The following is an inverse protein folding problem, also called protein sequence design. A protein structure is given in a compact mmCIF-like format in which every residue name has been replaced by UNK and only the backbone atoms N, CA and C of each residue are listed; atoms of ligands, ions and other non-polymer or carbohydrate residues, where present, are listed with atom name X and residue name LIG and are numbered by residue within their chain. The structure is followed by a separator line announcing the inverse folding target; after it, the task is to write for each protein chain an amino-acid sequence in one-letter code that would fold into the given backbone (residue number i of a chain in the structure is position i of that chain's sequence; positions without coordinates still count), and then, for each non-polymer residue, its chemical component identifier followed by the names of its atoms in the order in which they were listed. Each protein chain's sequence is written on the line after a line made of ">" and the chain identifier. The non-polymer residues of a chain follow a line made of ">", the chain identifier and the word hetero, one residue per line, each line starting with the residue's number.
data_IF_800644386120
#
_entry.id   IF_800644386120
#
_cell.length_a   1.000
_cell.length_b   1.000
_cell.length_c   1.000
_cell.angle_alpha   90.00
_cell.angle_beta   90.00
_cell.angle_gamma   90.00
#
_symmetry.space_group_name_H-M   'P 1'
#
loop_
_entity.id
_entity.type
_entity.pdbx_description
1 polymer ?
#
# COMPACT_ATOMS: atom_id res chain seq x y z
N UNK A 1 2.40 -30.19 -4.19
CA UNK A 1 1.69 -29.78 -4.71
C UNK A 1 1.84 -29.34 -6.30
N UNK A 2 2.45 -28.28 -6.31
CA UNK A 2 2.97 -28.08 -7.88
C UNK A 2 3.89 -29.14 -8.36
N UNK A 3 5.02 -30.26 -7.88
CA UNK A 3 5.93 -30.78 -8.47
C UNK A 3 4.32 -32.13 -9.52
N UNK A 4 3.35 -32.55 -8.63
CA UNK A 4 2.05 -33.07 -8.76
C UNK A 4 1.73 -32.18 -10.10
N UNK A 5 1.44 -31.33 -9.91
CA UNK A 5 0.91 -30.94 -11.05
C UNK A 5 1.67 -30.73 -12.25
N UNK A 6 3.24 -30.33 -12.47
CA UNK A 6 3.51 -30.76 -13.64
C UNK A 6 4.03 -31.92 -13.91
N UNK A 7 3.82 -32.76 -12.89
CA UNK A 7 4.05 -33.88 -13.64
C UNK A 7 2.92 -34.58 -14.39
N UNK A 8 1.53 -34.40 -14.00
CA UNK A 8 0.51 -34.47 -14.54
C UNK A 8 0.17 -33.89 -16.19
N UNK A 9 0.37 -32.58 -15.93
CA UNK A 9 0.72 -31.94 -17.40
C UNK A 9 1.81 -32.69 -18.26
N UNK A 10 2.93 -33.03 -17.79
CA UNK A 10 3.72 -33.67 -18.64
C UNK A 10 3.42 -34.85 -19.57
N UNK A 11 2.94 -35.42 -18.32
CA UNK A 11 2.03 -37.06 -19.08
C UNK A 11 0.95 -36.58 -20.26
N UNK A 12 0.39 -35.53 -19.90
CA UNK A 12 -0.90 -34.69 -21.09
C UNK A 12 -0.20 -34.01 -22.39
N UNK A 13 1.16 -34.33 -22.64
CA UNK A 13 2.24 -33.33 -23.67
C UNK A 13 2.35 -32.15 -23.46
N UNK A 14 1.98 -31.36 -22.06
CA UNK A 14 2.16 -29.90 -21.92
C UNK A 14 3.57 -30.01 -21.11
N UNK A 15 4.53 -28.68 -21.81
CA UNK A 15 5.40 -28.45 -21.41
C UNK A 15 4.98 -27.66 -20.05
N UNK A 16 5.75 -27.17 -19.21
CA UNK A 16 5.23 -26.76 -17.77
C UNK A 16 6.63 -26.33 -16.90
N UNK A 17 7.06 -24.62 -16.84
CA UNK A 17 7.45 -24.30 -16.32
C UNK A 17 6.98 -23.46 -15.24
N UNK A 18 7.63 -23.55 -14.02
CA UNK A 18 7.73 -23.26 -12.63
C UNK A 18 8.50 -22.01 -12.42
N UNK A 19 7.56 -20.77 -12.17
CA UNK A 19 8.70 -19.70 -11.42
C UNK A 19 8.42 -19.57 -10.53
N UNK A 20 9.25 -18.80 -9.82
CA UNK A 20 8.96 -18.04 -8.42
C UNK A 20 9.94 -16.50 -8.62
N UNK A 21 8.64 -15.99 -8.05
CA UNK A 21 8.77 -14.42 -8.54
C UNK A 21 8.53 -13.66 -7.17
N UNK A 22 9.33 -12.45 -7.17
CA UNK A 22 8.93 -11.27 -5.98
C UNK A 22 10.32 -11.50 -4.77
N UNK A 23 9.43 -10.94 -3.69
CA UNK A 23 10.56 -10.79 -2.69
C UNK A 23 11.32 -12.03 -1.86
N UNK A 24 10.53 -12.87 -2.07
CA UNK A 24 11.00 -14.07 -0.92
C UNK A 24 11.62 -14.95 -1.94
N UNK A 25 11.69 -14.89 -3.09
CA UNK A 25 12.57 -14.85 -4.52
C UNK A 25 13.73 -14.25 -4.27
N UNK A 26 13.94 -13.04 -3.69
CA UNK A 26 14.99 -12.46 -3.62
C UNK A 26 15.66 -12.69 -2.57
N UNK A 27 15.33 -12.97 -1.27
CA UNK A 27 15.55 -13.29 0.10
C UNK A 27 16.27 -14.52 -0.03
N UNK A 28 15.52 -15.53 -0.61
CA UNK A 28 16.11 -17.14 -0.31
C UNK A 28 16.94 -17.61 -2.00
N UNK A 29 16.11 -16.95 -3.29
CA UNK A 29 17.21 -17.31 -4.07
C UNK A 29 17.16 -18.79 -4.35
N UNK A 30 19.10 -19.13 -4.95
CA UNK A 30 19.37 -20.56 -5.14
C UNK A 30 18.42 -21.82 -3.80
N UNK A 31 18.19 -21.07 -2.61
CA UNK A 31 17.76 -21.64 -1.85
C UNK A 31 16.43 -22.22 -2.06
N UNK A 32 15.87 -21.96 -2.89
CA UNK A 32 14.10 -22.45 -3.08
C UNK A 32 14.87 -23.42 -4.21
N UNK A 33 15.34 -23.59 -5.20
CA UNK A 33 15.90 -24.23 -5.87
C UNK A 33 16.16 -25.68 -5.20
N UNK A 34 17.44 -25.69 -3.83
CA UNK A 34 17.94 -26.62 -3.57
C UNK A 34 16.84 -27.23 -2.55
N UNK A 35 15.30 -26.87 -1.92
CA UNK A 35 14.26 -27.05 -1.20
C UNK A 35 13.19 -27.46 -2.35
N UNK A 36 13.23 -27.14 -3.76
CA UNK A 36 12.24 -27.32 -4.26
C UNK A 36 12.55 -27.59 -5.76
N UNK A 37 13.16 -28.59 -6.14
CA UNK A 37 13.10 -29.31 -6.95
C UNK A 37 12.90 -28.93 -8.58
N UNK A 38 11.23 -28.84 -8.24
CA UNK A 38 10.00 -28.74 -9.43
C UNK A 38 10.52 -26.54 -9.82
N UNK A 39 10.82 -26.23 -8.71
CA UNK A 39 11.10 -25.31 -9.60
C UNK A 39 12.28 -25.12 -10.41
N UNK A 40 12.14 -24.44 -11.57
CA UNK A 40 13.01 -23.97 -12.91
C UNK A 40 13.70 -22.93 -12.69
N UNK A 41 12.55 -21.49 -12.14
CA UNK A 41 13.13 -20.01 -12.27
C UNK A 41 12.69 -19.32 -11.09
N UNK A 42 13.80 -18.94 -10.62
CA UNK A 42 13.58 -17.87 -9.50
C UNK A 42 13.94 -16.19 -9.99
N UNK A 43 13.18 -15.43 -9.29
CA UNK A 43 13.22 -14.04 -10.40
C UNK A 43 13.36 -13.26 -9.22
N UNK A 44 13.80 -12.20 -9.06
CA UNK A 44 13.80 -10.89 -7.83
C UNK A 44 12.74 -10.19 -8.38
N UNK A 45 12.31 -9.17 -7.78
CA UNK A 45 11.28 -8.15 -8.08
C UNK A 45 12.06 -6.47 -8.99
N UNK A 46 13.20 -6.99 -9.27
CA UNK A 46 13.92 -5.62 -9.29
C UNK A 46 14.35 -6.21 -11.56
N UNK A 47 14.18 -7.47 -11.36
CA UNK A 47 14.54 -8.22 -13.07
C UNK A 47 13.36 -8.60 -14.21
N UNK A 48 12.29 -8.58 -13.32
CA UNK A 48 10.57 -9.22 -13.78
C UNK A 48 10.32 -8.69 -15.35
N UNK A 49 11.02 -7.71 -15.53
CA UNK A 49 11.12 -7.39 -16.90
C UNK A 49 11.97 -8.26 -17.71
N UNK A 50 12.90 -9.21 -17.78
CA UNK A 50 13.33 -10.15 -18.32
C UNK A 50 13.12 -11.62 -18.31
N UNK A 51 11.62 -11.34 -17.46
CA UNK A 51 10.99 -13.07 -17.55
C UNK A 51 10.96 -13.35 -18.93
N UNK A 52 10.83 -12.52 -20.00
CA UNK A 52 11.00 -13.92 -21.10
C UNK A 52 11.84 -14.19 -21.62
N UNK A 53 12.43 -13.71 -21.74
CA UNK A 53 14.39 -14.16 -21.77
C UNK A 53 14.23 -15.64 -20.91
N UNK A 54 14.37 -14.88 -19.42
CA UNK A 54 14.31 -16.05 -18.32
C UNK A 54 13.67 -17.23 -18.40
N UNK A 55 12.73 -17.26 -19.19
CA UNK A 55 11.50 -18.60 -19.07
C UNK A 55 12.27 -19.38 -20.35
N UNK A 56 12.59 -18.13 -21.35
CA UNK A 56 13.24 -19.38 -22.55
C UNK A 56 15.13 -19.86 -22.02
N UNK A 57 15.32 -19.35 -21.26
CA UNK A 57 16.54 -19.97 -20.54
C UNK A 57 16.13 -21.17 -19.60
N UNK A 58 15.19 -21.31 -18.80
CA UNK A 58 14.41 -22.13 -18.22
C UNK A 58 14.13 -23.64 -19.06
N UNK A 59 13.85 -22.95 -20.15
CA UNK A 59 13.11 -23.88 -20.91
C UNK A 59 14.36 -24.88 -21.28
N UNK A 60 15.17 -24.28 -21.87
CA UNK A 60 16.75 -24.96 -22.04
C UNK A 60 17.53 -25.87 -20.91
N UNK A 61 17.74 -24.91 -19.70
CA UNK A 61 18.13 -25.70 -19.04
C UNK A 61 17.09 -25.31 -17.58
N UNK A 62 16.69 -25.92 -16.54
CA UNK A 62 16.15 -25.43 -15.59
C UNK A 62 17.35 -25.17 -14.26
N UNK A 63 16.70 -24.23 -13.47
CA UNK A 63 17.72 -23.95 -11.98
C UNK A 63 18.13 -22.47 -12.44
N UNK A 64 17.30 -21.24 -13.09
CA UNK A 64 17.65 -20.50 -13.26
C UNK A 64 17.40 -19.33 -12.36
N UNK A 65 18.49 -18.81 -11.54
CA UNK A 65 18.34 -17.74 -10.65
C UNK A 65 18.32 -16.32 -11.14
N UNK A 66 17.57 -15.36 -10.95
CA UNK A 66 18.02 -13.80 -11.53
C UNK A 66 17.32 -13.28 -10.27
N UNK A 67 18.35 -12.16 -9.36
CA UNK A 67 18.50 -11.92 -7.82
C UNK A 67 19.19 -10.98 -7.89
N UNK A 68 19.36 -10.52 -9.11
CA UNK A 68 20.67 -9.27 -9.34
C UNK A 68 19.66 -7.95 -9.06
N UNK A 69 20.18 -7.20 -8.55
CA UNK A 69 19.93 -5.57 -8.91
C UNK A 69 20.50 -4.77 -10.01
N UNK A 70 19.60 -4.86 -10.72
CA UNK A 70 20.25 -4.14 -11.97
C UNK A 70 20.23 -2.87 -12.07
N UNK A 71 21.31 -1.95 -12.75
CA UNK A 71 21.51 -0.41 -12.84
C UNK A 71 20.06 0.09 -13.67
N UNK A 72 19.61 -0.53 -14.48
CA UNK A 72 18.86 -0.42 -15.80
C UNK A 72 17.60 -0.13 -14.90
N UNK A 73 16.57 1.11 -15.13
CA UNK A 73 15.20 0.99 -15.05
C UNK A 73 14.57 0.29 -15.97
N UNK A 74 14.17 -0.60 -15.66
CA UNK A 74 13.34 -1.68 -16.21
C UNK A 74 11.66 -1.52 -16.50
N UNK A 75 10.98 -0.30 -15.94
CA UNK A 75 9.86 0.74 -16.54
C UNK A 75 10.25 1.21 -18.05
N UNK A 76 11.47 1.47 -18.60
CA UNK A 76 11.79 1.85 -19.88
C UNK A 76 11.99 0.50 -20.68
N UNK A 77 11.64 -0.75 -19.98
CA UNK A 77 11.59 -2.13 -21.45
C UNK A 77 10.35 -2.77 -21.31
N UNK A 78 9.54 -2.29 -20.05
CA UNK A 78 8.18 -2.54 -19.89
C UNK A 78 7.56 -2.06 -21.07
N UNK A 79 6.72 -2.86 -21.97
CA UNK A 79 5.61 -2.17 -23.00
C UNK A 79 4.38 -1.95 -22.02
N UNK A 80 4.00 -0.23 -22.15
CA UNK A 80 2.61 -0.18 -21.83
C UNK A 80 1.60 -0.99 -22.45
N UNK A 81 0.63 -0.82 -21.45
CA UNK A 81 -0.64 -1.80 -21.42
C UNK A 81 -1.45 -1.27 -22.49
N UNK A 82 -2.23 -2.23 -23.22
CA UNK A 82 -3.08 -1.66 -24.22
C UNK A 82 -4.08 -0.56 -23.35
N UNK A 83 -4.86 0.29 -24.49
CA UNK A 83 -6.05 0.72 -23.84
C UNK A 83 -6.76 -0.36 -23.25
N UNK A 84 -7.65 -0.80 -24.11
CA UNK A 84 -8.55 -2.62 -23.90
C UNK A 84 -7.86 -2.99 -22.75
N UNK A 85 -6.64 -3.55 -22.07
CA UNK A 85 -6.32 -3.93 -20.90
C UNK A 85 -6.22 -2.78 -19.59
N UNK A 86 -5.92 -1.89 -20.20
CA UNK A 86 -6.10 -1.06 -18.78
C UNK A 86 -7.79 -0.90 -18.17
N UNK A 87 -8.84 -0.02 -19.53
CA UNK A 87 -10.01 -0.61 -19.04
C UNK A 87 -10.56 -1.73 -18.47
N UNK A 88 -10.20 -3.17 -18.86
CA UNK A 88 -10.72 -4.07 -18.37
C UNK A 88 -10.04 -4.29 -17.00
N UNK A 89 -9.15 -3.75 -16.36
CA UNK A 89 -8.66 -3.65 -14.98
C UNK A 89 -9.90 -2.78 -13.91
N UNK A 90 -10.73 -1.82 -14.90
CA UNK A 90 -11.31 -1.61 -13.86
C UNK A 90 -11.12 0.69 -13.90
N UNK A 91 -11.56 1.49 -12.97
CA UNK A 91 -11.91 2.88 -13.12
C UNK A 91 -10.65 3.67 -12.12
N UNK A 92 -9.65 2.74 -11.44
CA UNK A 92 -8.60 3.00 -10.55
C UNK A 92 -7.47 2.35 -10.84
N UNK A 93 -5.94 2.96 -10.54
CA UNK A 93 -5.24 2.31 -10.94
C UNK A 93 -3.56 2.66 -9.80
N UNK A 94 -3.37 1.54 -9.36
CA UNK A 94 -2.31 1.75 -9.21
C UNK A 94 -0.65 2.29 -9.66
N UNK A 95 0.24 3.33 -9.78
CA UNK A 95 1.23 3.98 -10.18
C UNK A 95 2.23 3.59 -9.18
N UNK A 96 3.45 2.66 -9.81
CA UNK A 96 4.90 2.67 -9.03
C UNK A 96 5.51 3.85 -8.90
N UNK A 97 5.73 4.58 -8.04
CA UNK A 97 6.64 5.86 -8.46
C UNK A 97 8.06 5.88 -7.56
N UNK A 98 8.05 5.09 -6.71
CA UNK A 98 9.40 4.53 -5.84
C UNK A 98 9.59 3.38 -5.83
N UNK A 99 10.94 2.56 -5.77
CA UNK A 99 10.77 1.31 -5.45
C UNK A 99 12.21 1.69 -4.08
N UNK A 100 12.56 0.49 -3.36
CA UNK A 100 13.48 0.35 -2.56
C UNK A 100 13.12 1.30 -1.73
N UNK A 101 14.09 1.44 -0.16
CA UNK A 101 13.96 1.81 1.04
C UNK A 101 14.86 2.41 1.87
N UNK A 102 15.45 3.29 2.28
CA UNK A 102 16.48 3.73 3.30
C UNK A 102 16.55 3.95 4.48
N UNK A 103 15.24 3.21 4.76
CA UNK A 103 15.10 3.40 6.41
C UNK A 103 15.54 3.04 7.44
N UNK A 104 16.24 1.56 6.62
CA UNK A 104 17.13 0.14 7.37
C UNK A 104 15.77 0.17 8.90
N UNK A 105 14.88 0.31 9.13
CA UNK A 105 13.66 -0.31 9.66
C UNK A 105 14.02 -1.77 10.68
N UNK A 106 14.51 -1.89 11.71
CA UNK A 106 15.13 -2.80 12.55
C UNK A 106 14.60 -4.22 11.95
N UNK A 107 13.09 -4.20 12.34
CA UNK A 107 12.27 -5.18 12.06
C UNK A 107 11.98 -5.27 10.30
N UNK A 108 12.45 -4.57 9.49
CA UNK A 108 12.01 -4.76 7.84
C UNK A 108 12.91 -5.03 6.99
N UNK A 109 12.81 -6.23 5.94
CA UNK A 109 13.33 -6.89 4.83
C UNK A 109 13.53 -6.14 3.67
N UNK A 110 13.06 -5.00 3.26
CA UNK A 110 12.97 -4.29 2.37
C UNK A 110 14.43 -3.54 1.69
N UNK A 111 15.07 -3.19 2.88
CA UNK A 111 16.11 -2.95 2.23
C UNK A 111 17.62 -4.30 1.47
N UNK A 112 17.35 -4.92 2.16
CA UNK A 112 17.96 -5.97 1.48
C UNK A 112 17.31 -7.03 0.43
N UNK A 113 15.95 -7.01 0.02
CA UNK A 113 15.33 -7.31 -0.75
C UNK A 113 14.49 -6.73 -2.16
N UNK A 114 14.51 -5.55 -2.10
CA UNK A 114 14.17 -4.21 -3.09
C UNK A 114 15.40 -3.38 -3.62
N UNK A 115 16.33 -3.36 -2.88
CA UNK A 115 17.51 -2.62 -3.20
C UNK A 115 17.33 -0.75 -2.50
N UNK A 116 17.98 -0.66 -2.70
CA UNK A 116 18.39 1.41 -2.26
C UNK A 116 16.97 1.73 -3.11
N UNK A 117 16.95 3.10 -2.09
CA UNK A 117 15.72 4.34 -2.77
C UNK A 117 16.17 4.64 -3.63
N UNK A 118 14.78 4.49 -5.19
CA UNK A 118 15.29 5.30 -6.48
C UNK A 118 13.92 5.53 -6.54
N UNK A 119 13.39 6.93 -7.34
CA UNK A 119 12.40 7.45 -7.43
C UNK A 119 12.29 7.85 -9.24
N UNK A 120 11.11 7.28 -9.85
CA UNK A 120 10.84 7.10 -10.91
C UNK A 120 10.98 8.76 -11.26
N UNK A 121 11.54 9.41 -12.58
CA UNK A 121 11.37 10.92 -13.26
C UNK A 121 10.24 11.58 -13.27
N UNK A 122 9.57 12.66 -12.42
CA UNK A 122 7.76 12.97 -12.44
C UNK A 122 7.51 12.74 -13.96
N UNK A 123 8.25 13.10 -15.26
CA UNK A 123 7.80 13.18 -15.99
C UNK A 123 7.36 11.90 -16.52
N UNK A 124 8.24 10.64 -16.36
CA UNK A 124 7.27 9.46 -17.25
C UNK A 124 6.21 9.22 -15.93
N UNK A 125 5.93 9.35 -14.41
CA UNK A 125 5.21 9.10 -13.71
C UNK A 125 4.26 9.93 -14.44
N UNK A 126 4.00 11.26 -14.78
CA UNK A 126 2.58 12.16 -15.58
C UNK A 126 2.35 11.38 -16.29
N UNK A 127 3.20 10.76 -17.98
CA UNK A 127 2.97 10.32 -19.15
C UNK A 127 2.71 9.19 -18.82
N UNK A 128 3.17 8.62 -17.74
CA UNK A 128 1.72 6.94 -17.05
C UNK A 128 0.35 7.45 -17.16
N UNK A 129 0.51 8.49 -15.70
CA UNK A 129 -1.48 8.71 -15.40
C UNK A 129 -1.82 9.49 -16.53
N UNK A 130 -1.31 9.91 -17.62
CA UNK A 130 -2.19 10.48 -18.55
C UNK A 130 -2.42 9.21 -19.65
N UNK A 131 -1.56 8.23 -19.68
CA UNK A 131 -2.51 7.34 -20.70
C UNK A 131 -3.15 6.20 -19.95
N UNK A 132 -3.24 6.83 -18.69
CA UNK A 132 -3.78 6.03 -17.75
C UNK A 132 -5.29 6.71 -17.58
N UNK A 133 -5.65 7.80 -18.02
CA UNK A 133 -6.49 8.75 -18.05
C UNK A 133 -7.25 8.76 -19.10
N UNK A 134 -6.61 8.48 -20.16
CA UNK A 134 -7.27 8.51 -21.57
C UNK A 134 -7.52 6.78 -21.92
N UNK A 135 -7.55 6.12 -21.18
CA UNK A 135 -8.14 4.99 -21.29
C UNK A 135 -9.21 5.16 -19.85
N UNK A 136 -9.83 5.60 -19.42
CA UNK A 136 -10.90 5.87 -18.99
C UNK A 136 -10.37 5.61 -16.95
N UNK A 137 -9.49 5.61 -16.63
CA UNK A 137 -9.21 5.74 -15.33
C UNK A 137 -9.31 6.96 -14.54
N UNK A 138 -10.10 7.12 -13.44
CA UNK A 138 -10.71 7.79 -12.50
C UNK A 138 -9.93 8.57 -11.68
N UNK A 139 -9.18 7.23 -10.92
CA UNK A 139 -8.46 7.67 -9.37
C UNK A 139 -6.69 6.76 -9.69
N UNK A 140 -5.87 7.65 -9.57
CA UNK A 140 -4.22 7.09 -9.62
C UNK A 140 -4.07 7.28 -7.95
N UNK A 141 -3.55 6.01 -7.40
CA UNK A 141 -2.59 5.79 -5.91
C UNK A 141 -1.34 5.50 -6.51
N UNK A 142 -1.03 6.55 -6.10
CA UNK A 142 1.05 6.42 -6.13
C UNK A 142 1.89 5.42 -4.72
N UNK A 143 2.29 4.47 -5.81
CA UNK A 143 2.58 3.32 -4.14
C UNK A 143 3.62 3.42 -4.28
N UNK A 144 4.78 2.67 -3.71
CA UNK A 144 6.12 2.63 -3.52
C UNK A 144 6.76 1.97 -2.02
N UNK A 145 7.87 1.95 -1.73
CA UNK A 145 8.29 1.54 0.13
C UNK A 145 8.13 2.77 1.15
N UNK A 146 8.03 3.72 0.49
CA UNK A 146 8.67 5.06 1.45
C UNK A 146 7.97 6.32 0.46
N UNK A 147 7.02 6.35 -0.33
CA UNK A 147 6.18 7.15 -1.30
C UNK A 147 6.48 8.54 -0.89
N UNK A 148 5.94 8.76 0.73
CA UNK A 148 6.70 10.04 0.86
C UNK A 148 8.34 10.94 0.95
N UNK A 149 8.76 9.99 0.64
CA UNK A 149 10.14 10.38 0.60
C UNK A 149 10.55 10.79 -1.30
N UNK A 150 9.90 10.49 -2.20
CA UNK A 150 9.83 10.66 -3.14
C UNK A 150 10.66 11.81 -4.03
N UNK A 151 11.70 11.49 -4.54
CA UNK A 151 12.45 12.54 -5.01
C UNK A 151 13.29 12.46 -6.36
N UNK A 152 12.56 12.61 -7.37
CA UNK A 152 12.08 12.53 -8.68
C UNK A 152 13.21 13.55 -9.02
N UNK A 153 13.43 12.89 -10.33
CA UNK A 153 14.74 13.93 -11.17
C UNK A 153 14.01 14.62 -12.34
N UNK A 154 14.12 16.36 -11.96
CA UNK A 154 13.82 17.19 -12.36
C UNK A 154 13.62 18.64 -11.69
N UNK A 155 13.14 19.83 -11.97
CA UNK A 155 13.03 20.58 -10.85
C UNK A 155 11.38 20.23 -10.33
N UNK A 156 10.97 20.56 -9.20
CA UNK A 156 9.88 20.06 -8.71
C UNK A 156 10.10 18.36 -8.35
N UNK A 157 10.88 17.98 -7.61
CA UNK A 157 11.16 16.23 -7.99
C UNK A 157 10.38 15.63 -6.15
N UNK A 158 9.75 16.72 -5.89
CA UNK A 158 9.02 15.82 -4.43
C UNK A 158 8.08 15.48 -4.50
N UNK A 159 7.38 14.54 -3.41
CA UNK A 159 5.79 14.03 -3.38
C UNK A 159 5.06 15.32 -3.84
N UNK A 160 5.03 16.38 -3.14
CA UNK A 160 3.50 17.43 -3.74
C UNK A 160 3.55 18.01 -4.66
N UNK A 161 4.59 18.06 -5.01
CA UNK A 161 4.83 18.68 -6.73
C UNK A 161 3.88 17.79 -7.43
N UNK A 162 4.46 16.83 -7.69
CA UNK A 162 4.13 15.35 -8.37
C UNK A 162 2.25 14.96 -8.29
N UNK A 163 1.92 14.88 -6.99
CA UNK A 163 0.91 15.23 -6.35
C UNK A 163 -0.52 16.04 -7.18
N UNK A 164 0.19 17.11 -6.96
CA UNK A 164 -0.45 18.30 -8.17
C UNK A 164 -0.52 18.30 -9.30
N UNK A 165 0.41 17.54 -9.79
CA UNK A 165 0.83 17.50 -11.34
C UNK A 165 -0.60 16.54 -12.08
N UNK A 166 -0.42 15.19 -10.86
CA UNK A 166 -1.39 14.27 -11.10
C UNK A 166 -2.62 14.66 -10.93
N UNK A 167 -3.22 15.60 -10.10
CA UNK A 167 -4.25 15.97 -10.10
C UNK A 167 -5.05 16.97 -10.98
N UNK A 168 -3.84 17.12 -11.60
CA UNK A 168 -4.46 18.17 -12.90
C UNK A 168 -4.73 17.65 -14.06
N UNK A 169 -3.91 16.19 -14.66
CA UNK A 169 -4.26 15.74 -15.35
C UNK A 169 -6.00 15.60 -15.77
N UNK A 170 -6.31 15.85 -17.01
CA UNK A 170 -7.73 15.52 -17.64
C UNK A 170 -8.22 14.15 -17.22
N UNK A 171 -9.15 14.22 -16.87
CA UNK A 171 -10.06 12.62 -16.07
C UNK A 171 -9.73 12.02 -15.28
N UNK A 172 -8.64 12.34 -14.32
CA UNK A 172 -8.17 12.27 -12.71
C UNK A 172 -8.85 13.09 -12.58
N UNK A 173 -10.02 11.98 -11.59
CA UNK A 173 -10.90 12.61 -10.78
C UNK A 173 -10.32 12.71 -8.90
N UNK A 174 -9.82 11.90 -9.31
CA UNK A 174 -9.04 11.45 -7.43
C UNK A 174 -7.53 11.31 -7.42
N UNK A 175 -6.27 11.30 -6.86
CA UNK A 175 -5.28 11.17 -6.49
C UNK A 175 -4.94 10.41 -5.13
N UNK A 176 -4.60 9.18 -4.59
CA UNK A 176 -4.06 8.78 -3.56
C UNK A 176 -2.40 8.19 -3.79
N UNK A 177 -1.96 8.60 -2.26
CA UNK A 177 -0.79 7.76 -2.11
C UNK A 177 -0.73 6.51 -0.72
N UNK A 178 0.30 6.05 -0.95
CA UNK A 178 0.19 5.41 0.21
C UNK A 178 1.47 4.55 0.36
N UNK A 179 1.86 3.99 1.69
CA UNK A 179 3.46 4.03 1.84
C UNK A 179 4.10 5.09 2.47
N UNK A 180 4.24 5.86 3.78
CA UNK A 180 4.81 7.15 4.12
C UNK A 180 5.44 6.48 5.39
N UNK A 181 6.24 7.76 5.64
CA UNK A 181 7.15 7.79 7.28
C UNK A 181 6.67 9.03 7.32
N UNK A 182 6.68 9.04 8.95
CA UNK A 182 6.49 10.55 9.97
C UNK A 182 7.35 11.25 9.44
N UNK A 183 8.52 11.21 9.22
CA UNK A 183 9.65 12.52 8.99
C UNK A 183 9.83 12.39 8.21
N UNK A 184 9.03 12.16 6.53
CA UNK A 184 8.81 12.60 5.31
C UNK A 184 8.02 13.53 4.80
N UNK A 185 7.10 13.55 6.24
CA UNK A 185 6.24 15.12 5.86
C UNK A 185 6.07 16.57 6.45
N UNK A 186 7.15 16.48 4.59
CA UNK A 186 7.36 17.80 4.64
C UNK A 186 6.50 18.99 4.24
N UNK A 187 6.24 20.42 4.55
CA UNK A 187 6.23 21.70 3.97
C UNK A 187 4.91 21.39 3.16
N UNK A 188 5.86 20.69 1.56
CA UNK A 188 5.11 21.19 0.52
C UNK A 188 3.92 20.31 0.29
N UNK A 189 4.02 19.17 1.16
CA UNK A 189 2.79 17.41 1.01
C UNK A 189 1.55 17.94 1.75
N UNK A 190 2.31 18.77 3.13
CA UNK A 190 0.87 18.93 3.92
C UNK A 190 0.08 20.53 3.22
N UNK A 191 0.85 21.22 2.48
CA UNK A 191 -0.07 22.43 1.69
C UNK A 191 -0.41 21.48 0.60
N UNK A 192 0.17 20.40 -0.25
CA UNK A 192 -0.45 19.24 -1.39
C UNK A 192 -1.74 19.36 -0.65
N UNK A 193 -1.78 18.69 0.03
CA UNK A 193 -3.35 18.20 1.05
C UNK A 193 -4.11 19.49 1.63
N UNK A 194 -3.94 20.53 1.80
CA UNK A 194 -4.63 21.82 1.72
C UNK A 194 -5.16 22.29 0.35
N UNK A 195 -4.33 22.08 -0.22
CA UNK A 195 -5.15 22.96 -1.76
C UNK A 195 -5.67 22.21 -3.01
N UNK A 196 -5.37 21.22 -3.10
CA UNK A 196 -5.51 20.04 -4.01
C UNK A 196 -6.58 19.39 -3.66
N UNK A 197 -8.29 19.46 -4.12
CA UNK A 197 -9.36 18.83 -3.91
C UNK A 197 -9.08 17.43 -3.91
N UNK A 198 -8.82 17.31 -5.28
CA UNK A 198 -8.60 15.90 -6.31
C UNK A 198 -7.90 14.52 -5.38
N UNK A 199 -6.69 15.43 -4.56
CA UNK A 199 -5.82 14.50 -3.22
C UNK A 199 -7.08 14.19 -2.35
N UNK A 200 -7.04 12.95 -2.21
CA UNK A 200 -8.09 12.39 -1.23
C UNK A 200 -7.72 12.98 0.63
N UNK A 201 -8.58 13.03 1.14
CA UNK A 201 -8.71 13.49 2.47
C UNK A 201 -8.15 11.58 3.57
N UNK A 202 -7.98 10.61 2.74
CA UNK A 202 -7.03 9.97 3.71
C UNK A 202 -5.72 9.77 3.47
N UNK A 203 -4.68 9.49 4.35
CA UNK A 203 -3.54 9.48 4.95
C UNK A 203 -3.04 8.35 6.07
N UNK A 204 -2.40 7.48 5.06
CA UNK A 204 -1.87 6.43 5.41
C UNK A 204 -0.58 6.94 6.12
N UNK A 205 -0.84 6.75 7.49
CA UNK A 205 0.60 7.20 8.62
C UNK A 205 1.45 6.31 8.94
N UNK A 206 1.82 5.39 8.83
CA UNK A 206 2.73 4.46 9.67
C UNK A 206 3.58 4.58 11.05
N UNK A 207 3.27 5.33 12.07
CA UNK A 207 4.07 5.32 13.41
C UNK A 207 4.92 3.90 13.73
N UNK A 208 4.00 2.56 13.96
CA UNK A 208 4.42 1.08 14.07
C UNK A 208 4.16 1.02 16.06
N UNK A 209 4.71 1.94 16.69
CA UNK A 209 4.28 1.81 18.17
C UNK A 209 4.33 3.27 18.68
N UNK A 210 3.31 3.67 20.18
CA UNK A 210 3.42 4.66 20.50
C UNK A 210 4.60 4.73 21.90
N UNK A 211 5.45 3.64 21.87
CA UNK A 211 6.68 3.93 22.74
C UNK A 211 7.50 4.24 22.16
N UNK A 212 8.25 5.86 22.87
CA UNK A 212 9.58 6.27 22.27
C UNK A 212 10.95 5.33 21.84
N UNK A 213 10.76 4.27 22.79
CA UNK A 213 12.31 3.38 23.13
C UNK A 213 11.94 2.38 22.30
N UNK A 214 10.93 1.73 22.29
CA UNK A 214 10.60 0.87 21.36
C UNK A 214 10.37 1.25 19.81
N UNK A 215 10.08 2.54 19.54
CA UNK A 215 10.44 3.20 18.07
C UNK A 215 12.18 3.43 18.17
N UNK A 216 12.65 3.80 18.79
CA UNK A 216 14.46 4.01 18.93
C UNK A 216 14.88 2.47 18.79
N UNK A 217 14.35 1.52 19.13
CA UNK A 217 14.63 0.14 18.87
C UNK A 217 14.29 -0.40 17.43
N UNK A 218 13.26 0.16 17.39
CA UNK A 218 13.00 -0.15 15.65
C UNK A 218 13.74 0.50 14.34
N UNK A 219 14.63 1.85 14.89
CA UNK A 219 15.10 2.76 14.02
C UNK A 219 14.39 3.45 13.18
N UNK A 220 13.42 4.01 14.20
CA UNK A 220 12.29 4.90 13.77
C UNK A 220 12.67 5.96 13.54
N UNK A 221 13.61 7.05 14.47
CA UNK A 221 13.65 8.14 14.10
C UNK A 221 13.41 9.13 14.47
N UNK A 222 11.76 9.07 15.40
CA UNK A 222 11.08 9.92 15.64
C UNK A 222 10.47 9.27 16.60
N UNK A 223 9.73 10.31 17.61
CA UNK A 223 9.26 10.03 18.57
C UNK A 223 8.07 9.89 18.78
N UNK A 224 6.61 9.64 19.50
CA UNK A 224 5.48 9.37 19.83
C UNK A 224 5.02 10.78 19.53
N UNK A 225 5.62 11.91 19.97
CA UNK A 225 5.44 13.57 20.45
C UNK A 225 5.56 13.92 19.27
N UNK A 226 6.51 13.34 18.14
CA UNK A 226 6.73 14.04 16.41
C UNK A 226 5.90 12.99 16.00
N UNK A 227 5.06 12.34 16.19
CA UNK A 227 4.21 11.90 15.46
C UNK A 227 2.91 12.73 15.27
N UNK A 228 2.22 13.05 16.70
CA UNK A 228 1.49 13.93 16.95
C UNK A 228 1.36 15.39 16.44
N UNK A 229 2.61 16.19 16.76
CA UNK A 229 2.79 17.04 16.15
C UNK A 229 2.49 17.40 14.47
N UNK A 230 3.02 16.15 13.64
CA UNK A 230 2.88 16.35 12.31
C UNK A 230 1.73 15.49 11.81
N UNK A 231 0.56 14.47 12.45
CA UNK A 231 -1.13 14.92 12.87
C UNK A 231 -1.61 16.49 13.01
N UNK A 232 -1.06 17.01 14.37
CA UNK A 232 -1.73 18.38 13.95
C UNK A 232 -1.71 19.34 12.97
N UNK A 233 -0.30 19.50 12.16
CA UNK A 233 -0.29 20.27 11.66
C UNK A 233 -0.85 20.00 10.51
N UNK A 234 -1.27 18.23 9.69
CA UNK A 234 -1.62 17.99 8.86
C UNK A 234 -3.02 18.04 8.81
N UNK A 235 -3.80 18.06 10.13
CA UNK A 235 -5.05 18.59 10.89
C UNK A 235 -5.64 19.35 10.26
N UNK A 236 -4.74 20.34 10.34
CA UNK A 236 -4.77 22.11 10.64
C UNK A 236 -5.03 22.56 9.02
N UNK A 237 -4.20 21.87 8.46
CA UNK A 237 -4.01 21.83 7.06
C UNK A 237 -5.08 21.68 6.27
N UNK A 238 -5.68 20.14 6.16
CA UNK A 238 -6.47 19.65 5.91
C UNK A 238 -7.82 18.78 7.19
N UNK A 239 -8.76 19.94 7.98
CA UNK A 239 -9.31 19.59 8.75
C UNK A 239 -10.25 18.26 8.81
N UNK A 240 -10.94 17.91 7.18
CA UNK A 240 -11.16 16.57 6.97
C UNK A 240 -10.37 15.39 7.35
N UNK A 241 -9.48 15.72 7.03
CA UNK A 241 -8.14 14.40 7.14
C UNK A 241 -8.69 12.97 7.51
N UNK A 242 -8.79 12.11 7.46
CA UNK A 242 -9.08 10.76 8.07
C UNK A 242 -7.39 9.83 8.13
N UNK A 243 -6.99 9.54 9.24
CA UNK A 243 -5.82 8.99 9.36
C UNK A 243 -6.08 7.43 9.42
N UNK A 244 -4.79 6.87 8.95
CA UNK A 244 -4.34 5.22 9.17
C UNK A 244 -2.75 5.27 9.31
N UNK A 245 -2.42 3.95 9.71
CA UNK A 245 -1.86 3.99 10.66
C UNK A 245 -1.40 2.26 10.79
N UNK A 246 -0.12 1.52 10.68
CA UNK A 246 0.34 0.18 11.19
C UNK A 246 1.09 -0.01 12.32
N UNK A 247 0.74 -0.64 13.10
CA UNK A 247 1.21 -0.86 14.36
C UNK A 247 1.50 -2.54 14.18
N UNK A 248 2.58 -2.75 15.30
CA UNK A 248 3.54 -3.76 15.58
C UNK A 248 3.76 -4.28 17.00
N UNK A 249 2.88 -5.25 17.43
CA UNK A 249 2.63 -5.16 18.70
C UNK A 249 3.75 -6.28 19.31
N UNK A 250 4.54 -6.81 20.75
CA UNK A 250 5.69 -7.69 21.20
C UNK A 250 7.02 -7.75 20.67
N UNK A 251 7.14 -6.35 19.78
CA UNK A 251 8.57 -6.25 19.63
C UNK A 251 9.41 -6.70 20.05
N UNK A 252 10.97 -6.55 20.21
CA UNK A 252 11.76 -7.70 21.17
C UNK A 252 12.36 -6.37 22.01
N UNK A 253 11.68 -6.80 23.42
CA UNK A 253 12.09 -6.07 24.51
C UNK A 253 10.64 -5.55 24.64
N UNK A 254 9.68 -5.39 24.42
CA UNK A 254 8.60 -4.68 24.51
C UNK A 254 7.98 -5.07 25.75
N UNK A 255 7.84 -3.76 26.68
CA UNK A 255 6.91 -4.23 28.01
C UNK A 255 5.57 -3.96 27.91
N UNK A 256 4.89 -4.07 29.00
CA UNK A 256 3.52 -3.80 29.41
C UNK A 256 3.13 -2.48 29.27
N UNK A 257 4.01 -1.61 30.04
CA UNK A 257 4.24 -0.33 29.82
C UNK A 257 3.72 0.91 28.59
N UNK A 258 5.19 0.03 27.70
CA UNK A 258 5.23 0.89 26.57
C UNK A 258 4.11 0.65 25.30
N UNK A 259 3.69 -0.84 25.77
CA UNK A 259 2.40 -1.52 24.86
C UNK A 259 1.13 -0.44 25.29
N UNK A 260 0.99 0.27 26.93
CA UNK A 260 -0.29 0.84 27.35
C UNK A 260 0.44 2.42 26.37
N UNK A 261 1.69 2.85 26.46
CA UNK A 261 1.83 4.33 25.39
C UNK A 261 1.54 4.24 24.09
N UNK A 262 1.39 2.56 23.36
CA UNK A 262 0.86 3.01 21.91
C UNK A 262 -0.50 2.93 22.27
N UNK A 263 -1.57 2.12 23.25
CA UNK A 263 -2.88 2.58 23.59
C UNK A 263 -2.96 4.15 23.37
N UNK A 264 -2.57 4.47 24.53
CA UNK A 264 -2.61 5.87 24.49
C UNK A 264 -2.30 6.76 22.89
N UNK A 265 -1.71 6.41 22.43
CA UNK A 265 -1.26 7.01 20.85
C UNK A 265 -2.04 6.71 19.97
N UNK A 266 -2.98 5.42 19.99
CA UNK A 266 -4.07 5.13 19.41
C UNK A 266 -5.50 6.38 19.68
N UNK A 267 -5.53 6.21 21.38
CA UNK A 267 -6.60 6.83 21.33
C UNK A 267 -6.71 8.42 21.35
N UNK A 268 -5.21 8.98 21.14
CA UNK A 268 -5.08 10.89 21.35
C UNK A 268 -5.46 10.99 20.19
N UNK A 269 -5.13 9.72 18.69
CA UNK A 269 -5.41 10.29 17.05
C UNK A 269 -6.35 10.42 17.06
N UNK A 270 -7.59 8.96 17.16
CA UNK A 270 -8.50 8.46 16.75
C UNK A 270 -8.17 8.19 15.22
N UNK A 271 -7.65 6.59 14.64
CA UNK A 271 -7.81 6.45 13.79
C UNK A 271 -8.55 6.22 13.06
N UNK A 272 -9.57 6.61 11.97
CA UNK A 272 -10.13 5.66 10.83
C UNK A 272 -10.08 4.32 10.55
N UNK A 273 -9.05 3.51 10.32
CA UNK A 273 -8.85 2.47 10.37
C UNK A 273 -6.90 2.55 10.48
N UNK A 274 -6.73 1.09 10.83
CA UNK A 274 -5.62 0.79 11.50
C UNK A 274 -4.64 -0.71 11.33
N UNK A 275 -3.91 -0.78 10.60
CA UNK A 275 -3.06 -2.66 10.73
C UNK A 275 -2.59 -2.88 12.17
N UNK A 276 -2.98 -3.46 12.71
CA UNK A 276 -1.56 -4.37 13.83
C UNK A 276 -1.45 -5.53 13.77
N UNK A 277 -0.41 -5.70 13.50
CA UNK A 277 0.21 -7.05 13.53
C UNK A 277 1.12 -7.42 14.97
N UNK A 278 1.11 -9.03 15.06
CA UNK A 278 2.24 -9.14 16.04
C UNK A 278 3.44 -9.61 15.42
N UNK A 279 4.49 -8.65 16.08
CA UNK A 279 5.99 -9.00 15.68
C UNK A 279 6.59 -10.31 15.23
N UNK A 280 6.92 -10.60 13.73
CA UNK A 280 7.45 -11.76 13.33
C UNK A 280 9.08 -11.46 12.96
N UNK A 281 9.62 -12.48 13.57
CA UNK A 281 10.98 -12.60 13.01
C UNK A 281 11.50 -12.47 11.74
N UNK A 282 11.96 -12.01 10.69
CA UNK A 282 12.56 -12.29 9.39
C UNK A 282 13.94 -12.19 9.41
N UNK A 283 14.22 -13.28 8.96
CA UNK A 283 16.22 -13.85 8.90
C UNK A 283 16.87 -12.63 8.03
N UNK A 284 17.99 -12.67 8.50
CA UNK A 284 18.39 -11.08 8.38
C UNK A 284 18.13 -9.61 8.54
N UNK A 285 17.10 -9.70 9.71
CA UNK A 285 16.87 -8.60 9.86
C UNK A 285 17.39 -8.03 11.52
N UNK A 286 17.45 -6.90 11.94
CA UNK A 286 18.85 -6.82 12.98
C UNK A 286 17.56 -7.12 14.16
N UNK A 287 16.26 -6.95 14.12
CA UNK A 287 15.50 -7.06 15.45
C UNK A 287 15.00 -8.64 15.69
N UNK A 288 15.59 -9.18 14.55
CA UNK A 288 15.31 -10.87 14.70
C UNK A 288 16.22 -11.51 15.18
N UNK A 289 17.41 -11.28 15.42
CA UNK A 289 18.47 -11.74 16.65
C UNK A 289 18.56 -10.87 17.46
N UNK A 290 17.80 -9.70 18.18
CA UNK A 290 17.66 -9.43 19.56
C UNK A 290 16.98 -10.79 20.50
N UNK A 291 17.72 -10.90 21.42
CA UNK A 291 17.58 -11.59 22.74
C UNK A 291 16.11 -11.51 23.17
N UNK A 292 16.04 -10.40 23.90
CA UNK A 292 15.02 -10.64 24.41
C UNK A 292 13.22 -10.89 23.43
N UNK A 293 13.26 -11.58 22.71
CA UNK A 293 11.76 -11.72 22.23
C UNK A 293 10.87 -11.76 23.19
N UNK A 294 9.39 -11.06 22.68
CA UNK A 294 8.15 -11.41 23.65
C UNK A 294 7.23 -12.70 23.24
N UNK A 295 7.09 -13.28 24.93
CA UNK A 295 6.59 -14.64 24.37
C UNK A 295 5.38 -14.03 23.03
N UNK A 296 4.87 -15.49 22.59
CA UNK A 296 3.42 -15.01 21.73
C UNK A 296 2.09 -14.80 22.39
N UNK A 297 2.12 -15.86 23.57
CA UNK A 297 0.69 -15.13 24.20
C UNK A 297 0.43 -13.66 24.64
N UNK A 298 1.71 -13.03 25.32
CA UNK A 298 1.83 -11.96 25.03
C UNK A 298 1.47 -11.19 24.20
N UNK A 299 2.04 -11.32 22.78
CA UNK A 299 1.89 -10.55 21.52
C UNK A 299 -0.13 -10.88 20.83
N UNK A 300 -0.35 -12.12 21.61
CA UNK A 300 -1.63 -12.60 20.93
C UNK A 300 -2.55 -11.07 21.82
N UNK A 301 -2.26 -11.68 23.37
CA UNK A 301 -3.11 -10.55 24.10
C UNK A 301 -3.13 -8.93 23.67
N UNK A 302 -1.73 -8.41 23.48
CA UNK A 302 -1.96 -7.22 22.95
C UNK A 302 -2.21 -7.08 22.07
N UNK A 303 -2.28 -7.72 20.63
CA UNK A 303 -2.70 -7.45 19.54
C UNK A 303 -4.29 -7.54 19.42
N UNK A 304 -4.68 -8.29 20.58
CA UNK A 304 -6.49 -8.73 20.71
C UNK A 304 -6.89 -7.31 21.31
N UNK A 305 -6.29 -6.37 21.92
CA UNK A 305 -6.36 -5.60 22.73
C UNK A 305 -6.50 -4.24 21.93
N UNK A 306 -5.26 -4.24 20.75
CA UNK A 306 -4.71 -3.02 20.34
C UNK A 306 -6.76 -3.21 19.03
N UNK A 307 -6.25 -4.31 18.59
CA UNK A 307 -7.82 -4.72 17.58
C UNK A 307 -8.91 -4.15 18.20
N UNK A 308 -8.92 -4.49 19.24
CA UNK A 308 -10.44 -3.90 19.68
C UNK A 308 -10.51 -2.45 19.64
N UNK A 309 -9.45 -1.94 20.30
CA UNK A 309 -9.72 -0.29 20.40
C UNK A 309 -9.60 0.24 18.70
N UNK A 310 -8.97 -0.05 17.98
CA UNK A 310 -9.31 0.32 16.34
C UNK A 310 -10.01 0.07 16.15
N UNK A 311 -11.23 -1.23 15.90
CA UNK A 311 -11.89 -1.55 15.46
C UNK A 311 -13.38 -0.52 16.34
N UNK A 312 -13.69 -0.23 17.54
CA UNK A 312 -14.31 0.91 17.65
C UNK A 312 -13.96 2.00 17.47
N UNK A 313 -13.23 2.88 17.13
CA UNK A 313 -12.62 3.82 16.50
C UNK A 313 -12.88 3.85 15.41
N UNK A 314 -13.14 2.48 14.44
CA UNK A 314 -13.06 2.22 13.43
C UNK A 314 -14.93 2.56 12.91
N UNK A 315 -15.39 1.93 13.79
CA UNK A 315 -17.22 2.15 13.66
C UNK A 315 -17.64 3.32 14.60
N UNK A 316 -16.87 3.86 15.29
CA UNK A 316 -17.51 5.26 15.37
C UNK A 316 -16.79 6.28 14.50
N UNK A 317 -15.62 6.48 13.34
CA UNK A 317 -15.90 7.37 12.38
C UNK A 317 -17.10 6.58 11.51
N UNK A 318 -17.05 5.46 11.22
CA UNK A 318 -18.11 5.17 10.41
C UNK A 318 -19.05 5.75 10.63
N UNK A 319 -19.51 5.23 12.28
CA UNK A 319 -20.78 5.62 12.57
C UNK A 319 -21.07 7.25 12.25
N UNK A 320 -20.15 7.92 12.40
CA UNK A 320 -20.25 9.67 12.00
C UNK A 320 -20.33 10.35 10.55
N UNK A 321 -20.46 9.22 9.85
CA UNK A 321 -20.49 9.58 8.43
C UNK A 321 -21.80 9.38 8.05
N UNK A 322 -22.90 8.64 8.83
CA UNK A 322 -24.13 8.11 8.50
C UNK A 322 -24.84 9.70 8.79
N UNK A 323 -25.59 10.20 8.07
CA UNK A 323 -26.87 11.17 7.76
C UNK A 323 -25.92 12.60 6.87
N UNK A 324 -24.83 11.89 6.49
CA UNK A 324 -23.87 13.41 5.83
C UNK A 324 -23.77 12.70 4.59
N UNK A 325 -23.79 13.64 3.39
CA UNK A 325 -23.53 13.39 2.25
C UNK A 325 -22.00 13.04 2.14
N UNK A 326 -21.72 12.30 0.97
CA UNK A 326 -20.22 12.28 0.85
C UNK A 326 -20.09 11.81 -1.03
N UNK A 327 -19.05 12.20 -1.41
CA UNK A 327 -19.15 11.94 -3.08
C UNK A 327 -18.24 10.39 -2.92
N UNK A 328 -18.65 9.95 -3.61
CA UNK A 328 -18.20 8.29 -4.14
C UNK A 328 -17.74 7.92 -5.73
N UNK A 329 -16.68 7.31 -5.77
CA UNK A 329 -16.55 6.49 -6.83
C UNK A 329 -17.07 5.74 -7.53
N UNK A 330 -17.70 5.50 -8.12
CA UNK A 330 -18.20 4.02 -8.20
C UNK A 330 -17.61 3.37 -9.51
N UNK A 331 -16.90 2.10 -9.13
CA UNK A 331 -16.28 1.19 -9.48
C UNK A 331 -16.46 0.22 -10.47
N UNK A 332 -17.78 -0.41 -9.73
CA UNK A 332 -18.40 -2.03 -10.23
C UNK A 332 -19.71 -1.72 -9.92
N UNK A 333 -20.20 -2.99 -10.68
CA UNK A 333 -21.75 -3.37 -10.31
C UNK A 333 -21.39 -4.25 -8.59
N UNK A 334 -22.61 -3.82 -7.68
CA UNK A 334 -23.03 -4.29 -6.48
C UNK A 334 -23.18 -5.96 -6.22
N UNK A 335 -22.97 -6.53 -5.26
CA UNK A 335 -23.82 -7.92 -5.37
C UNK A 335 -25.03 -7.97 -5.63
N UNK A 336 -26.10 -7.60 -5.22
CA UNK A 336 -27.53 -7.29 -5.76
C UNK A 336 -28.02 -6.57 -7.06
N UNK A 337 -29.07 -7.24 -7.23
CA UNK A 337 -29.68 -6.68 -9.02
C UNK A 337 -29.51 -5.13 -8.29
N UNK A 338 -29.49 -4.07 -9.56
CA UNK A 338 -29.72 -3.20 -9.54
C UNK A 338 -28.70 -2.14 -8.24
N UNK A 339 -27.77 -2.61 -7.96
CA UNK A 339 -26.38 -2.23 -6.79
C UNK A 339 -25.31 -1.71 -7.36
N UNK A 340 -25.27 -0.69 -7.48
CA UNK A 340 -23.66 -0.39 -7.49
C UNK A 340 -22.88 -0.33 -6.44
N UNK A 341 -21.47 -0.15 -6.78
CA UNK A 341 -20.71 -0.19 -5.66
C UNK A 341 -19.27 0.63 -5.68
N UNK A 342 -19.13 1.55 -4.87
CA UNK A 342 -17.89 2.56 -5.04
C UNK A 342 -16.90 2.51 -3.67
N UNK A 343 -16.04 3.54 -3.42
CA UNK A 343 -15.20 4.15 -2.54
C UNK A 343 -15.36 5.83 -2.13
N UNK A 344 -15.89 5.78 -0.88
CA UNK A 344 -15.71 6.86 -0.01
C UNK A 344 -14.24 7.85 -0.40
N UNK A 345 -14.04 8.87 -0.02
CA UNK A 345 -13.12 9.91 -0.39
C UNK A 345 -11.91 9.15 1.02
N UNK A 346 -12.28 8.14 2.03
CA UNK A 346 -11.81 7.31 2.76
C UNK A 346 -11.67 6.39 2.68
N UNK A 347 -11.73 5.47 1.61
CA UNK A 347 -12.05 4.22 0.98
C UNK A 347 -12.75 3.04 1.67
N UNK A 348 -13.95 3.85 1.86
CA UNK A 348 -14.85 3.17 2.69
C UNK A 348 -15.55 2.49 1.41
N UNK A 349 -16.03 1.36 1.51
CA UNK A 349 -17.06 0.61 0.35
C UNK A 349 -18.64 0.93 0.30
N UNK A 350 -18.65 1.96 0.03
CA UNK A 350 -19.98 2.05 -0.08
C UNK A 350 -20.70 1.76 -1.59
N UNK A 351 -22.54 1.21 -0.58
CA UNK A 351 -22.96 0.57 -1.47
C UNK A 351 -24.80 1.11 -1.81
N UNK A 352 -24.91 1.52 -2.74
CA UNK A 352 -25.98 2.53 -3.98
C UNK A 352 -26.89 1.97 -4.69
N UNK A 353 -28.17 1.57 -4.60
CA UNK A 353 -28.95 1.18 -5.82
C UNK A 353 -29.36 2.18 -6.55
N UNK A 354 -29.21 2.07 -7.76
CA UNK A 354 -28.24 2.81 -8.84
C UNK A 354 -27.91 2.27 -10.21
N UNK A 355 -27.72 3.33 -11.54
CA UNK A 355 -27.69 2.37 -12.82
C UNK A 355 -26.26 2.25 -12.91
N UNK A 356 -25.68 1.16 -13.96
CA UNK A 356 -24.52 0.72 -13.64
C UNK A 356 -23.72 2.33 -14.48
N UNK A 357 -24.25 2.78 -15.16
CA UNK A 357 -23.95 4.10 -16.42
C UNK A 357 -22.89 4.92 -15.25
N UNK A 358 -23.29 5.17 -13.88
CA UNK A 358 -21.90 5.73 -12.62
C UNK A 358 -20.78 5.02 -12.63
N UNK A 359 -20.83 3.72 -12.96
CA UNK A 359 -19.42 3.31 -12.61
C UNK A 359 -18.67 4.17 -13.46
N UNK A 360 -17.48 4.73 -12.99
CA UNK A 360 -16.78 5.53 -13.31
C UNK A 360 -16.98 7.02 -12.93
N UNK A 361 -18.03 7.13 -12.67
CA UNK A 361 -18.32 8.84 -12.16
C UNK A 361 -18.68 8.88 -10.46
N UNK A 362 -18.15 10.11 -9.72
CA UNK A 362 -18.11 10.39 -8.95
C UNK A 362 -19.57 11.00 -8.77
N UNK A 363 -20.02 10.57 -7.70
CA UNK A 363 -21.41 11.46 -7.27
C UNK A 363 -21.77 11.44 -5.63
N UNK A 364 -22.48 12.42 -5.29
CA UNK A 364 -22.79 12.54 -4.17
C UNK A 364 -23.72 11.56 -3.05
N UNK A 365 -23.65 11.07 -2.40
CA UNK A 365 -24.34 9.89 -1.69
C UNK A 365 -24.46 9.94 -0.49
N UNK A 366 -25.74 10.25 0.20
CA UNK A 366 -26.22 10.65 1.24
C UNK A 366 -26.16 8.97 2.15
N UNK A 367 -25.31 8.76 3.22
CA UNK A 367 -25.25 7.74 3.72
C UNK A 367 -25.85 7.53 5.31
N UNK A 368 -26.67 6.17 4.98
CA UNK A 368 -28.49 5.90 5.39
C UNK A 368 -28.12 4.98 6.15
N UNK A 369 -26.90 4.26 6.05
CA UNK A 369 -26.44 3.26 6.98
C UNK A 369 -24.99 2.13 7.01
N UNK A 370 -25.22 1.34 8.48
CA UNK A 370 -23.87 0.47 8.36
C UNK A 370 -23.82 -0.77 8.14
N UNK A 371 -23.12 -1.21 7.07
CA UNK A 371 -22.72 -2.68 7.07
C UNK A 371 -21.59 -3.20 7.61
N UNK A 372 -21.13 -4.40 7.98
CA UNK A 372 -20.16 -5.30 8.76
C UNK A 372 -18.46 -4.22 8.21
N UNK A 373 -18.37 -4.03 6.74
CA UNK A 373 -17.39 -3.91 6.46
C UNK A 373 -17.93 -2.88 5.37
N UNK A 374 -18.93 -2.35 5.40
CA UNK A 374 -19.36 -1.53 4.03
C UNK A 374 -19.90 -0.16 4.56
N UNK A 375 -20.51 1.19 4.03
CA UNK A 375 -21.71 2.21 4.00
C UNK A 375 -22.52 1.56 2.93
N UNK A 376 -24.32 1.63 3.82
CA UNK A 376 -25.22 1.86 2.45
C UNK A 376 -25.53 3.44 2.59
N UNK A 377 -26.14 3.75 1.34
CA UNK A 377 -26.37 4.83 0.96
C UNK A 377 -27.11 4.87 -0.02
N UNK A 378 -27.80 5.96 -0.43
CA UNK A 378 -28.54 6.70 -1.34
C UNK A 378 -28.14 7.98 -2.31
N UNK A 379 -27.92 8.09 -3.65
CA UNK A 379 -27.84 9.15 -4.38
C UNK A 379 -28.57 10.25 -4.55
N UNK A 380 -27.72 11.13 -3.83
CA UNK A 380 -28.33 12.58 -3.22
C UNK A 380 -28.58 13.04 -4.35
N UNK A 381 -30.36 13.59 -4.22
CA UNK A 381 -31.07 14.37 -5.48
C UNK A 381 -30.49 15.97 -5.27
N UNK A 382 -30.04 16.24 -6.90
CA UNK A 382 -28.82 17.35 -6.26
C UNK A 382 -30.00 18.88 -6.26
#
# INVERSE_FOLDING_TARGET
>A
KVRLLKARRAAAGKTTTIAVAGCVAQAEGAEILRRQAAVDLVVGPQSYHRLSDLVARAAAAPGVVDTDFPTEDKFDHLAPPAPEAIRARGVTSFVTVQEGCDKFCSFCVVPYTRGAEVSRPLVKVIAEIERLAAAGVREVTLIGQNVNAYHGAGANGSLGPLLRQAARVPGIARVRYTTSHPRDMDEELIAAHAEEPALMPFLHLPVQSGSDRVLAAMNRRHRGADYIAVVERVRRARPDIALSSDFIVGFPGETEAEFGETLALVRAVRFASAYAFKYSPRAGTPAAEMADQVADDCKRDRLSRLQQLIEEQRLDFNRGLVGRTVEVLFEKSGRHPGQIAGKSPYLQAVQVAGPTTLIGEVAKVAITGLGVNSLFGQLAVG
#
